data_IF_437328902294
#
_entry.id   IF_437328902294
#
_cell.length_a   1.000
_cell.length_b   1.000
_cell.length_c   1.000
_cell.angle_alpha   90.00
_cell.angle_beta   90.00
_cell.angle_gamma   90.00
#
_symmetry.space_group_name_H-M   'P 1'
#
loop_
_entity.id
_entity.type
_entity.pdbx_description
1 polymer ?
#
# COMPACT_ATOMS: atom_id res chain seq x y z
N UNK A 1 -13.58 -9.47 3.45
CA UNK A 1 -13.31 -8.29 3.28
C UNK A 1 -12.53 -8.90 1.93
N UNK A 2 -13.09 -8.63 0.63
CA UNK A 2 -12.08 -8.67 -0.54
C UNK A 2 -12.42 -7.48 -1.47
N UNK A 3 -11.52 -6.07 -1.34
CA UNK A 3 -11.99 -5.30 -2.23
C UNK A 3 -10.99 -5.45 -3.11
N UNK A 4 -11.23 -5.43 -4.79
CA UNK A 4 -10.53 -5.16 -5.58
C UNK A 4 -10.27 -6.30 -6.25
N UNK A 5 -9.28 -6.68 -7.08
CA UNK A 5 -8.81 -7.49 -7.97
C UNK A 5 -8.98 -9.18 -7.74
N UNK A 6 -8.54 -9.34 -6.37
CA UNK A 6 -8.20 -10.75 -5.27
C UNK A 6 -10.04 -11.04 -4.99
N UNK A 7 -10.82 -10.03 -5.30
CA UNK A 7 -12.03 -10.62 -4.90
C UNK A 7 -12.87 -11.90 -5.56
N UNK A 8 -12.58 -11.84 -7.02
CA UNK A 8 -12.62 -13.02 -7.63
C UNK A 8 -11.77 -14.38 -7.48
N UNK A 9 -10.65 -13.98 -7.38
CA UNK A 9 -10.14 -15.30 -7.65
C UNK A 9 -10.36 -15.87 -5.59
N UNK A 10 -11.04 -15.13 -4.80
CA UNK A 10 -11.12 -15.88 -3.66
C UNK A 10 -12.25 -16.11 -3.95
N UNK A 11 -13.54 -15.62 -4.22
CA UNK A 11 -14.70 -16.00 -4.19
C UNK A 11 -15.13 -17.13 -4.80
N UNK A 12 -14.17 -17.40 -5.70
CA UNK A 12 -13.66 -18.73 -6.32
C UNK A 12 -12.99 -20.23 -6.02
N UNK A 13 -12.30 -19.33 -5.02
CA UNK A 13 -11.62 -20.63 -4.14
C UNK A 13 -10.13 -20.98 -5.17
N UNK A 14 -9.71 -20.05 -6.19
CA UNK A 14 -9.26 -20.09 -6.57
C UNK A 14 -7.07 -19.75 -6.16
N UNK A 15 -7.96 -18.60 -5.03
CA UNK A 15 -6.97 -18.68 -3.93
C UNK A 15 -7.46 -18.45 -2.72
N UNK A 16 -7.00 -18.85 -1.48
CA UNK A 16 -7.25 -19.09 -0.39
C UNK A 16 -6.99 -17.80 0.35
N UNK A 17 -7.50 -16.92 1.41
CA UNK A 17 -7.86 -16.41 1.71
C UNK A 17 -5.84 -16.35 3.12
N UNK A 18 -6.22 -17.28 3.27
CA UNK A 18 -4.44 -17.75 4.16
C UNK A 18 -3.42 -17.31 3.34
N UNK A 19 -3.71 -17.48 1.93
CA UNK A 19 -2.75 -17.37 1.07
C UNK A 19 -2.09 -15.67 0.92
N UNK A 20 -2.77 -14.73 0.99
CA UNK A 20 -2.86 -13.50 1.02
C UNK A 20 -2.51 -13.09 2.34
N UNK A 21 -1.21 -12.13 1.93
CA UNK A 21 -0.37 -10.91 3.03
C UNK A 21 -0.69 -9.63 2.64
N UNK A 22 -0.45 -9.08 3.13
CA UNK A 22 -0.64 -7.67 3.52
C UNK A 22 0.51 -6.73 3.74
N UNK A 23 0.98 -6.09 2.32
CA UNK A 23 2.26 -5.39 2.37
C UNK A 23 2.95 -4.81 3.69
N UNK A 24 2.23 -4.44 4.56
CA UNK A 24 2.85 -4.16 6.04
C UNK A 24 3.60 -4.62 6.73
N UNK A 25 2.88 -6.03 6.53
CA UNK A 25 3.81 -7.48 7.18
C UNK A 25 5.07 -7.78 7.00
N UNK A 26 5.42 -7.42 5.35
CA UNK A 26 5.90 -7.61 4.64
C UNK A 26 7.28 -6.80 4.97
N UNK A 27 6.70 -5.15 5.08
CA UNK A 27 7.36 -3.72 5.11
C UNK A 27 8.31 -3.61 6.73
N UNK A 28 7.71 -4.34 7.71
CA UNK A 28 8.15 -4.44 9.23
C UNK A 28 8.92 -5.95 9.39
N UNK A 29 9.12 -6.69 8.03
CA UNK A 29 10.28 -7.41 8.51
C UNK A 29 9.60 -8.80 8.99
N UNK A 30 8.13 -8.85 9.23
CA UNK A 30 7.21 -10.10 9.94
C UNK A 30 7.03 -10.99 8.91
N UNK A 31 6.94 -11.26 7.63
CA UNK A 31 6.95 -12.16 6.65
C UNK A 31 8.12 -11.94 5.57
N UNK A 32 8.48 -12.60 5.00
CA UNK A 32 9.25 -12.50 3.91
C UNK A 32 8.45 -12.22 2.56
N UNK A 33 9.36 -11.60 1.59
CA UNK A 33 9.14 -11.07 0.75
C UNK A 33 9.68 -11.57 -0.69
N UNK A 34 9.44 -11.94 -1.77
CA UNK A 34 10.46 -12.29 -2.83
C UNK A 34 11.58 -12.75 -2.44
N UNK A 35 12.06 -14.28 -2.31
CA UNK A 35 13.07 -14.76 -2.42
C UNK A 35 14.34 -15.19 -3.36
N UNK A 36 13.65 -15.02 -5.02
CA UNK A 36 14.05 -15.84 -6.12
C UNK A 36 13.80 -15.13 -7.09
N UNK A 37 14.92 -15.02 -7.92
CA UNK A 37 14.32 -14.85 -9.31
C UNK A 37 13.30 -15.30 -10.06
N UNK A 38 12.90 -17.12 -9.90
CA UNK A 38 11.95 -17.58 -10.47
C UNK A 38 10.53 -17.46 -10.07
N UNK A 39 10.21 -16.99 -8.86
CA UNK A 39 9.02 -16.64 -8.22
C UNK A 39 8.38 -15.61 -9.01
N UNK A 40 7.06 -15.56 -9.06
CA UNK A 40 5.95 -14.67 -9.50
C UNK A 40 5.57 -14.03 -8.17
N UNK A 41 5.49 -12.11 -8.00
CA UNK A 41 4.39 -11.65 -7.19
C UNK A 41 3.51 -11.17 -7.68
N UNK A 42 2.65 -11.38 -6.65
CA UNK A 42 1.29 -10.33 -7.49
C UNK A 42 0.91 -8.88 -6.23
N UNK A 43 1.44 -7.65 -6.44
CA UNK A 43 0.54 -6.64 -5.74
C UNK A 43 -0.25 -5.99 -5.69
N UNK A 44 -1.56 -7.04 -5.28
CA UNK A 44 -2.59 -5.82 -5.58
C UNK A 44 -3.42 -4.83 -4.61
N UNK A 45 -3.62 -3.49 -4.79
CA UNK A 45 -3.83 -2.67 -3.71
C UNK A 45 -4.77 -1.70 -4.48
N UNK A 46 -5.64 -1.36 -3.77
CA UNK A 46 -7.34 -0.06 -4.16
C UNK A 46 -7.17 1.15 -3.62
N UNK A 47 -5.60 1.34 -3.25
CA UNK A 47 -5.47 2.36 -2.62
C UNK A 47 -5.99 2.48 -1.08
N UNK A 48 -5.31 3.12 0.03
CA UNK A 48 -5.68 3.67 0.93
C UNK A 48 -5.60 5.06 1.74
N UNK A 49 -6.83 5.79 1.76
CA UNK A 49 -6.44 7.11 2.15
C UNK A 49 -5.52 7.83 3.50
N UNK A 50 -5.06 6.74 3.90
CA UNK A 50 -3.81 6.73 5.44
C UNK A 50 -2.66 7.31 4.39
N UNK A 51 -2.41 6.75 3.08
CA UNK A 51 -1.10 6.55 2.26
C UNK A 51 -1.26 7.85 2.03
N UNK A 52 -1.97 8.59 1.45
CA UNK A 52 -2.15 9.76 0.93
C UNK A 52 -1.65 10.85 1.82
N UNK A 53 -2.75 11.00 3.28
CA UNK A 53 -2.35 11.63 4.54
C UNK A 53 -1.05 11.57 4.95
N UNK A 54 -0.28 10.57 5.12
CA UNK A 54 1.04 10.25 5.47
C UNK A 54 1.90 11.06 4.07
N UNK A 55 2.02 10.86 2.85
CA UNK A 55 2.94 11.55 1.69
C UNK A 55 2.24 13.23 1.74
N UNK A 56 0.72 13.31 2.09
CA UNK A 56 0.30 14.86 2.62
C UNK A 56 1.39 15.66 3.57
N UNK A 57 1.36 14.96 4.82
CA UNK A 57 2.00 15.39 5.73
C UNK A 57 3.42 15.85 5.63
N UNK A 58 4.14 14.84 4.76
CA UNK A 58 5.67 15.04 4.61
C UNK A 58 5.88 16.19 3.43
N UNK A 59 5.21 16.06 2.50
CA UNK A 59 5.47 17.28 1.39
C UNK A 59 4.93 18.43 1.95
N UNK A 60 4.10 18.77 2.96
CA UNK A 60 3.90 19.81 3.79
C UNK A 60 4.76 20.08 4.39
N UNK A 61 5.33 19.26 5.45
CA UNK A 61 6.36 19.76 6.62
C UNK A 61 7.84 20.31 5.53
N UNK A 62 8.13 19.13 4.43
CA UNK A 62 9.07 19.78 3.36
C UNK A 62 9.05 20.95 2.82
N UNK A 63 8.00 21.15 2.32
CA UNK A 63 7.16 22.78 1.70
C UNK A 63 7.81 23.84 2.53
N UNK A 64 7.20 23.43 4.10
CA UNK A 64 7.29 24.02 4.80
C UNK A 64 8.68 24.60 5.45
N UNK A 65 9.78 23.69 5.44
CA UNK A 65 10.96 24.10 5.81
C UNK A 65 12.01 24.75 4.62
N UNK A 66 11.46 24.65 3.30
CA UNK A 66 11.96 25.09 2.26
C UNK A 66 11.23 26.40 1.39
N UNK A 67 10.27 26.91 2.61
CA UNK A 67 9.85 27.91 2.09
C UNK A 67 9.17 28.05 0.94
N UNK A 68 8.58 26.82 0.20
CA UNK A 68 7.86 26.39 -0.61
C UNK A 68 6.39 26.81 -0.43
N UNK A 69 5.46 27.23 -1.41
CA UNK A 69 4.15 27.59 -1.86
C UNK A 69 3.61 28.82 -1.15
N UNK A 70 2.36 29.25 -0.86
CA UNK A 70 1.54 30.34 -0.58
C UNK A 70 0.77 30.13 0.74
N UNK A 71 0.24 30.72 1.83
CA UNK A 71 -0.88 30.86 2.50
C UNK A 71 -1.88 31.62 1.41
N UNK A 72 -3.33 30.99 1.49
CA UNK A 72 -4.16 31.70 0.91
C UNK A 72 -5.35 31.86 2.45
N UNK A 73 -6.04 32.74 2.53
CA UNK A 73 -7.43 32.87 2.86
C UNK A 73 -8.45 32.23 2.10
N UNK A 74 -9.36 31.70 3.30
CA UNK A 74 -10.19 31.07 2.99
C UNK A 74 -12.03 31.73 3.10
#
# INVERSE_FOLDING_TARGET
MTVGELEIPVQTGKVQPAQLTEIGHVLLGQVTGRQTAEEITVFDSTGIALQDLAVTKQVLDTATERKIGQIVEL
#
